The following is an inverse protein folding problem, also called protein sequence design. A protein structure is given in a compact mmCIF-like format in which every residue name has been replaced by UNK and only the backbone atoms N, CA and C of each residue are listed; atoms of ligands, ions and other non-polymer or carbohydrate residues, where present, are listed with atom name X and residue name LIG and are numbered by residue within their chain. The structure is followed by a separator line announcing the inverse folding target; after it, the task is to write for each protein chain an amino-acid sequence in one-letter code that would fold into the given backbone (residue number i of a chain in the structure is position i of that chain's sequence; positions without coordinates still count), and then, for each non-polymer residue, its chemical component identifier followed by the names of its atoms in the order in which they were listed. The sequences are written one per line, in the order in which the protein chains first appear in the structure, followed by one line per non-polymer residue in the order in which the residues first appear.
data_IF_866790337082
#
_entry.id   IF_866790337082
#
_cell.length_a   1.000
_cell.length_b   1.000
_cell.length_c   1.000
_cell.angle_alpha   90.00
_cell.angle_beta   90.00
_cell.angle_gamma   90.00
#
_symmetry.space_group_name_H-M   'P 1'
#
loop_
_entity.id
_entity.type
_entity.pdbx_description
1 polymer ?
#
# COMPACT_ATOMS: atom_id res chain seq x y z
N UNK A 1 -5.52 -10.40 -13.30
CA UNK A 1 -6.47 -9.92 -13.00
C UNK A 1 -5.07 -8.96 -12.64
N UNK A 2 -5.52 -7.50 -12.73
CA UNK A 2 -4.37 -6.91 -12.60
C UNK A 2 -4.13 -6.17 -11.28
N UNK A 3 -3.10 -6.41 -10.63
CA UNK A 3 -3.06 -6.35 -9.26
C UNK A 3 -2.72 -4.94 -8.94
N UNK A 4 -2.19 -3.85 -9.85
CA UNK A 4 -1.59 -2.66 -9.74
C UNK A 4 -3.31 -2.00 -9.39
N UNK A 5 -4.67 -2.08 -10.77
CA UNK A 5 -5.61 -1.36 -10.55
C UNK A 5 -6.50 -2.02 -9.62
N UNK A 6 -6.70 -3.55 -9.24
CA UNK A 6 -7.13 -3.16 -7.93
C UNK A 6 -6.64 -3.25 -6.70
N UNK A 7 -5.18 -2.79 -6.31
CA UNK A 7 -4.65 -1.94 -5.21
C UNK A 7 -5.66 -0.53 -5.37
N UNK A 8 -5.46 0.10 -6.79
CA UNK A 8 -5.42 1.40 -6.62
C UNK A 8 -6.70 1.71 -6.75
N UNK A 9 -7.69 0.41 -7.23
CA UNK A 9 -9.25 0.80 -6.72
C UNK A 9 -9.94 0.92 -5.41
N UNK A 10 -9.28 -0.13 -4.81
CA UNK A 10 -9.04 -0.18 -3.07
C UNK A 10 -8.81 0.82 -2.69
N UNK A 11 -7.64 1.52 -2.68
CA UNK A 11 -7.22 2.90 -2.15
C UNK A 11 -8.04 3.90 -2.25
N UNK A 12 -8.94 4.05 -3.70
CA UNK A 12 -9.63 5.17 -3.96
C UNK A 12 -10.72 5.11 -3.35
N UNK A 13 -11.48 3.85 -2.97
CA UNK A 13 -12.62 3.43 -2.21
C UNK A 13 -12.49 3.93 -0.75
N UNK A 14 -11.48 4.18 -0.32
CA UNK A 14 -10.97 4.00 1.32
C UNK A 14 -11.07 2.34 1.84
N UNK A 15 -10.80 1.18 0.99
CA UNK A 15 -10.90 0.18 1.72
C UNK A 15 -9.58 -0.28 2.65
N UNK A 16 -9.35 -1.22 3.39
CA UNK A 16 -8.02 -1.69 3.73
C UNK A 16 -7.26 -2.64 3.13
N UNK A 17 -6.36 -2.96 2.88
CA UNK A 17 -5.68 -3.47 1.98
C UNK A 17 -4.58 -4.34 2.81
N UNK A 18 -4.24 -5.28 2.93
CA UNK A 18 -3.46 -6.66 3.50
C UNK A 18 -2.56 -6.71 1.83
N UNK A 19 -1.14 -6.68 1.80
CA UNK A 19 -0.48 -7.60 0.83
C UNK A 19 1.11 -7.36 1.32
N UNK A 20 1.61 -8.11 0.74
CA UNK A 20 2.86 -9.21 1.00
C UNK A 20 4.02 -8.44 -0.23
N UNK A 21 5.44 -8.40 0.49
CA UNK A 21 6.35 -8.10 -1.03
C UNK A 21 7.69 -8.60 -0.23
N UNK A 22 8.10 -9.50 -1.21
CA UNK A 22 9.51 -9.75 -0.40
C UNK A 22 9.73 -10.61 0.15
N UNK A 23 8.38 -11.38 1.28
CA UNK A 23 8.39 -11.63 2.42
C UNK A 23 8.05 -10.95 3.45
N UNK A 24 7.63 -9.45 3.48
CA UNK A 24 7.30 -8.31 3.94
C UNK A 24 5.65 -8.88 4.30
N UNK A 25 4.90 -7.84 5.17
CA UNK A 25 3.51 -7.53 5.22
C UNK A 25 3.24 -6.55 5.66
N UNK A 26 2.39 -6.02 4.73
CA UNK A 26 2.14 -4.80 4.66
C UNK A 26 0.80 -4.35 5.17
N UNK A 27 0.33 -3.30 5.60
CA UNK A 27 -0.97 -2.87 5.47
C UNK A 27 -1.14 -1.25 4.90
N UNK A 28 -2.10 -1.04 4.20
CA UNK A 28 -2.58 0.22 3.82
C UNK A 28 -3.97 0.22 4.32
N UNK A 29 -4.06 1.52 4.43
CA UNK A 29 -5.70 2.66 5.27
C UNK A 29 -5.09 3.45 5.52
N UNK A 30 -6.27 4.49 6.14
CA UNK A 30 -6.42 5.49 6.32
C UNK A 30 -6.95 5.82 7.59
N UNK A 31 -6.69 6.75 8.43
CA UNK A 31 -7.19 7.33 9.46
C UNK A 31 -7.94 8.90 9.32
N UNK A 32 -7.74 8.89 8.33
CA UNK A 32 -8.28 11.05 8.18
C UNK A 32 -8.29 10.85 6.45
N UNK A 33 -9.26 12.12 5.99
CA UNK A 33 -9.27 12.17 4.65
C UNK A 33 -7.48 12.61 3.97
N UNK A 34 -7.14 12.98 5.07
CA UNK A 34 -5.86 13.39 4.64
C UNK A 34 -4.55 13.04 5.75
N UNK A 35 -4.87 11.99 5.90
CA UNK A 35 -3.57 10.40 6.84
C UNK A 35 -4.06 9.51 6.06
N UNK A 36 -3.35 9.40 4.96
CA UNK A 36 -3.06 8.07 4.22
C UNK A 36 -1.63 6.89 4.77
N UNK A 37 -1.91 6.02 5.10
CA UNK A 37 -0.52 5.07 5.30
C UNK A 37 -0.25 3.53 4.76
N UNK A 38 1.05 3.38 4.78
CA UNK A 38 1.52 2.09 4.95
C UNK A 38 2.27 1.93 5.81
N UNK A 39 1.90 0.48 6.64
CA UNK A 39 2.80 0.34 7.80
C UNK A 39 3.25 -1.19 7.46
N UNK A 40 4.68 -1.26 7.78
CA UNK A 40 5.27 -2.70 7.47
C UNK A 40 5.71 -3.32 8.90
N UNK A 41 4.79 -4.47 8.84
CA UNK A 41 4.68 -5.63 10.15
C UNK A 41 6.31 -5.38 10.54
N UNK A 42 7.19 -6.10 9.77
CA UNK A 42 8.30 -6.86 10.06
C UNK A 42 9.52 -5.31 10.69
N UNK A 43 8.97 -4.10 10.41
CA UNK A 43 10.23 -2.90 10.33
C UNK A 43 9.58 -1.96 11.59
N UNK A 44 7.95 -2.35 12.06
CA UNK A 44 7.51 -1.68 12.89
C UNK A 44 7.31 0.09 12.43
N UNK A 45 7.48 0.24 10.67
CA UNK A 45 7.58 1.60 10.55
C UNK A 45 6.26 1.94 9.65
N UNK A 46 6.06 2.87 9.85
CA UNK A 46 4.66 3.51 8.80
C UNK A 46 5.32 4.73 7.89
N UNK A 47 4.63 4.91 6.66
CA UNK A 47 4.82 5.53 5.68
C UNK A 47 3.47 6.30 5.89
N UNK A 48 3.05 7.87 5.68
CA UNK A 48 2.26 8.55 5.64
C UNK A 48 2.32 9.27 4.79
N UNK A 49 0.90 9.86 3.87
CA UNK A 49 0.91 10.33 3.04
C UNK A 49 -0.55 11.11 2.92
N UNK A 50 -0.66 12.43 2.54
CA UNK A 50 -1.79 13.23 2.14
C UNK A 50 -2.97 13.28 1.70
N UNK A 51 -2.59 12.19 0.73
CA UNK A 51 -3.94 11.93 -0.14
C UNK A 51 -3.33 10.16 -1.05
N UNK A 52 -4.62 9.79 -1.61
CA UNK A 52 -3.97 8.34 -2.41
C UNK A 52 -3.70 8.58 -3.38
N UNK A 53 -3.38 9.87 -4.32
CA UNK A 53 -2.47 9.62 -5.14
C UNK A 53 -1.26 9.77 -4.80
N UNK A 54 -0.81 10.33 -3.25
CA UNK A 54 0.90 10.46 -3.14
C UNK A 54 0.96 9.26 -2.77
N UNK A 55 -0.23 8.15 -2.45
CA UNK A 55 0.25 7.20 -1.65
C UNK A 55 1.11 6.28 -2.74
N UNK A 56 0.22 6.11 -3.59
CA UNK A 56 0.24 5.53 -4.93
C UNK A 56 1.58 5.76 -5.68
N UNK A 57 1.91 7.19 -5.70
CA UNK A 57 3.14 7.89 -6.47
C UNK A 57 4.31 7.40 -5.65
N UNK A 58 4.45 7.28 -4.32
CA UNK A 58 5.55 7.79 -3.59
C UNK A 58 5.83 6.74 -2.44
N UNK A 59 5.04 5.60 -1.98
CA UNK A 59 4.80 4.42 -1.52
C UNK A 59 6.52 3.43 -1.63
N UNK A 60 6.82 3.37 -0.74
CA UNK A 60 8.68 3.07 -0.61
C UNK A 60 8.73 1.16 -0.33
N UNK A 61 8.52 0.40 -0.69
CA UNK A 61 8.78 -1.03 -0.47
C UNK A 61 10.13 -1.52 -0.17
N UNK A 62 10.97 -2.19 0.91
CA UNK A 62 12.11 -2.27 0.88
C UNK A 62 13.00 -1.02 0.13
N UNK A 63 12.85 0.01 0.12
CA UNK A 63 13.34 1.31 -0.50
C UNK A 63 13.44 0.86 -2.28
N UNK A 64 12.54 0.56 -2.29
CA UNK A 64 12.08 0.31 -3.94
C UNK A 64 10.44 1.16 -4.27
N UNK A 65 10.88 1.71 -5.32
CA UNK A 65 8.82 2.65 -5.23
C UNK A 65 8.01 1.30 -5.68
N UNK A 66 6.93 1.44 -5.30
CA UNK A 66 5.87 0.21 -5.43
C UNK A 66 5.28 0.89 -6.84
N UNK A 67 6.16 1.81 -7.74
CA UNK A 67 5.66 1.62 -9.00
C UNK A 67 6.27 0.88 -10.15
N UNK A 68 7.42 -0.21 -9.48
CA UNK A 68 8.53 -0.62 -9.93
C UNK A 68 8.43 -1.72 -9.76
N UNK A 69 7.39 -2.65 -8.66
CA UNK A 69 7.27 -3.98 -8.30
C UNK A 69 5.70 -4.65 -8.15
N UNK A 70 4.68 -3.82 -9.02
CA UNK A 70 3.49 -4.14 -9.20
C UNK A 70 3.57 -6.04 -8.96
N UNK A 71 4.02 -6.61 -10.12
CA UNK A 71 4.28 -8.06 -10.79
C UNK A 71 4.96 -8.86 -9.29
N UNK A 72 5.63 -8.04 -8.45
CA UNK A 72 5.45 -8.91 -7.39
C UNK A 72 4.84 -8.72 -5.54
N UNK A 73 3.74 -8.23 -5.94
CA UNK A 73 3.28 -7.50 -4.67
C UNK A 73 1.89 -8.65 -4.80
N UNK A 74 1.74 -9.00 -3.69
CA UNK A 74 0.32 -10.18 -3.70
C UNK A 74 -0.09 -9.40 -2.48
N UNK A 75 -1.73 -8.86 -3.29
CA UNK A 75 -2.95 -8.64 -2.39
C UNK A 75 -3.43 -9.91 -1.45
N UNK A 76 -3.05 -9.97 0.41
CA UNK A 76 -3.16 -10.97 0.95
C UNK A 76 -5.12 -10.75 0.90
N UNK A 77 -5.61 -9.58 1.63
CA UNK A 77 -6.73 -9.23 1.44
C UNK A 77 -7.29 -8.26 1.23
N UNK A 78 -8.64 -7.48 0.67
CA UNK A 78 -8.70 -6.20 0.76
C UNK A 78 -10.63 -6.52 1.66
N UNK A 79 -10.39 -5.37 2.57
CA UNK A 79 -11.61 -5.24 3.56
C UNK A 79 -12.39 -4.38 3.02
#
# INVERSE_FOLDING_TARGET
MNIKQEFIDAVFMGREIEFSYCGQHYFESRRTETDWFIYCEEEKYTQHFSSPQELIKNTMLQKVNINEIWEHIIIDCIL
#
